data_IF_310617350512
#
_entry.id   IF_310617350512
#
_cell.length_a   1.000
_cell.length_b   1.000
_cell.length_c   1.000
_cell.angle_alpha   90.00
_cell.angle_beta   90.00
_cell.angle_gamma   90.00
#
_symmetry.space_group_name_H-M   'P 1'
#
loop_
_entity.id
_entity.type
_entity.pdbx_description
1 polymer ?
#
# COMPACT_ATOMS: atom_id res chain seq x y z
N UNK A 1 -25.06 0.58 -38.76
CA UNK A 1 -25.36 2.29 -38.24
C UNK A 1 -26.42 1.46 -37.29
N UNK A 2 -25.79 1.82 -36.07
CA UNK A 2 -26.46 2.46 -34.92
C UNK A 2 -24.94 2.86 -33.78
N UNK A 3 -25.24 4.30 -33.60
CA UNK A 3 -24.54 4.78 -33.34
C UNK A 3 -24.63 5.17 -31.48
N UNK A 4 -23.74 5.16 -30.77
CA UNK A 4 -23.68 5.45 -29.43
C UNK A 4 -24.84 5.15 -28.19
N UNK A 5 -24.74 4.94 -26.84
CA UNK A 5 -24.26 5.85 -26.21
C UNK A 5 -23.81 4.72 -24.71
N UNK A 6 -23.23 4.56 -23.98
CA UNK A 6 -22.99 5.11 -22.76
C UNK A 6 -21.56 5.87 -22.55
N UNK A 7 -21.63 6.72 -22.69
CA UNK A 7 -20.82 7.73 -21.38
C UNK A 7 -21.17 7.82 -20.52
N UNK A 8 -20.19 7.80 -19.28
CA UNK A 8 -20.60 8.35 -17.86
C UNK A 8 -19.17 7.07 -16.96
N UNK A 9 -17.89 8.23 -16.85
CA UNK A 9 -17.56 9.37 -16.48
C UNK A 9 -16.43 9.48 -16.26
N UNK A 10 -16.04 10.35 -16.73
CA UNK A 10 -14.43 11.50 -16.15
C UNK A 10 -14.91 11.98 -14.91
N UNK A 11 -14.94 11.16 -13.75
CA UNK A 11 -14.82 12.15 -12.92
C UNK A 11 -13.88 12.36 -11.78
N UNK A 12 -13.43 13.05 -11.71
CA UNK A 12 -11.83 13.43 -10.93
C UNK A 12 -12.95 13.30 -9.32
N UNK A 13 -12.24 12.46 -8.64
CA UNK A 13 -11.89 12.40 -6.72
C UNK A 13 -10.99 11.83 -6.51
N UNK A 14 -9.87 12.71 -6.19
CA UNK A 14 -9.18 12.69 -5.43
C UNK A 14 -8.95 11.55 -4.12
N UNK A 15 -9.63 10.63 -4.30
CA UNK A 15 -9.84 9.64 -2.88
C UNK A 15 -8.60 8.19 -3.38
N UNK A 16 -7.92 8.09 -2.75
CA UNK A 16 -7.46 6.87 -2.30
C UNK A 16 -8.55 5.63 -2.02
N UNK A 17 -8.34 4.49 -2.90
CA UNK A 17 -9.16 4.07 -3.08
C UNK A 17 -9.46 3.69 -1.07
N UNK A 18 -10.62 2.78 -0.76
CA UNK A 18 -11.34 2.83 0.51
C UNK A 18 -10.27 1.91 0.80
N UNK A 19 -9.49 0.80 -0.15
CA UNK A 19 -8.98 -0.39 0.65
C UNK A 19 -7.36 0.26 1.16
N UNK A 20 -6.81 1.53 0.86
CA UNK A 20 -5.63 1.69 1.84
C UNK A 20 -5.45 2.22 3.19
N UNK A 21 -5.76 1.32 4.07
CA UNK A 21 -5.90 1.50 5.08
C UNK A 21 -4.54 0.92 5.91
N UNK A 22 -4.49 0.85 7.01
CA UNK A 22 -3.34 0.43 7.58
C UNK A 22 -3.65 -0.67 8.67
N UNK A 23 -2.81 -2.16 8.25
CA UNK A 23 -3.59 -3.26 9.13
C UNK A 23 -4.28 -4.14 7.51
N UNK A 24 -4.04 -3.67 6.24
CA UNK A 24 -4.48 -4.30 4.92
C UNK A 24 -3.00 -4.95 4.24
N UNK A 25 -3.66 -6.53 4.09
CA UNK A 25 -2.78 -6.83 3.50
C UNK A 25 -2.35 -6.59 1.62
N UNK A 26 -1.56 -6.64 0.88
CA UNK A 26 -0.72 -5.87 0.25
C UNK A 26 0.31 -6.67 -0.35
N UNK A 27 -0.20 -6.75 -1.79
CA UNK A 27 1.31 -7.32 -2.86
C UNK A 27 1.88 -6.12 -3.69
N UNK A 28 3.31 -5.83 -2.96
CA UNK A 28 4.11 -4.81 -3.95
C UNK A 28 5.19 -5.28 -4.40
N UNK A 29 5.22 -5.21 -5.57
CA UNK A 29 6.63 -5.93 -6.13
C UNK A 29 6.62 -7.58 -6.18
N UNK A 30 5.70 -7.94 -6.51
CA UNK A 30 5.69 -9.59 -6.31
C UNK A 30 5.79 -9.78 -5.13
N UNK A 31 6.06 -9.54 -3.73
CA UNK A 31 6.02 -9.43 -2.63
C UNK A 31 4.94 -9.21 -1.41
N UNK A 32 4.58 -9.94 -0.27
CA UNK A 32 3.37 -9.29 0.06
C UNK A 32 3.90 -9.07 1.31
N UNK A 33 3.15 -7.57 1.89
CA UNK A 33 3.14 -7.02 3.23
C UNK A 33 1.79 -6.39 4.06
N UNK A 34 1.85 -6.31 4.76
CA UNK A 34 1.08 -5.03 5.49
C UNK A 34 0.95 -3.43 5.59
N UNK A 35 0.05 -2.55 5.06
CA UNK A 35 0.05 -1.07 5.57
C UNK A 35 0.69 -0.68 7.05
N UNK A 36 1.87 -0.63 7.15
CA UNK A 36 1.82 0.29 8.16
C UNK A 36 1.80 2.09 8.58
N UNK A 37 1.58 2.60 7.34
CA UNK A 37 1.65 4.15 6.96
C UNK A 37 1.11 4.51 6.04
N UNK A 38 0.21 5.55 6.34
CA UNK A 38 0.30 6.22 4.79
C UNK A 38 -0.10 7.31 5.40
N UNK A 39 0.86 8.68 4.27
CA UNK A 39 1.07 9.77 4.76
C UNK A 39 2.14 10.33 3.85
N UNK A 40 1.92 11.89 4.53
CA UNK A 40 2.95 12.39 3.93
C UNK A 40 4.86 12.07 4.68
N UNK A 41 5.89 12.38 4.14
CA UNK A 41 7.14 12.23 4.37
C UNK A 41 8.05 13.06 4.53
N UNK A 42 8.98 13.17 5.75
CA UNK A 42 9.94 14.38 5.26
C UNK A 42 11.35 14.03 4.23
N UNK A 43 11.57 12.70 3.63
CA UNK A 43 12.46 12.49 2.47
C UNK A 43 11.93 12.95 0.98
N UNK A 44 10.13 12.90 0.76
CA UNK A 44 9.98 13.07 -0.53
C UNK A 44 8.53 13.52 0.22
N UNK A 45 8.81 14.39 -1.43
CA UNK A 45 6.82 14.96 -1.42
C UNK A 45 5.64 14.22 -2.20
N UNK A 46 4.45 14.67 -1.41
CA UNK A 46 3.65 13.86 -1.84
C UNK A 46 3.01 12.62 -0.97
N UNK A 47 1.94 12.01 -1.01
CA UNK A 47 1.61 11.06 -0.38
C UNK A 47 2.52 9.19 -0.10
N UNK A 48 2.68 8.86 0.53
CA UNK A 48 3.34 7.59 0.43
C UNK A 48 2.69 6.24 1.22
N UNK A 49 3.64 5.26 0.73
CA UNK A 49 2.53 4.42 1.89
C UNK A 49 3.43 3.70 2.15
N UNK A 50 3.87 3.48 3.90
CA UNK A 50 4.81 2.50 4.25
C UNK A 50 4.08 0.51 4.86
N UNK A 51 4.92 0.39 3.88
CA UNK A 51 4.80 -1.43 3.67
C UNK A 51 5.99 -2.28 5.04
N UNK A 52 5.09 -2.87 6.17
CA UNK A 52 6.33 -3.70 6.77
C UNK A 52 6.29 -4.92 5.50
N UNK A 53 6.81 -5.52 5.03
CA UNK A 53 7.34 -6.96 4.18
C UNK A 53 6.99 -8.29 4.80
N UNK A 54 6.50 -9.34 4.78
CA UNK A 54 6.76 -10.74 5.62
C UNK A 54 8.00 -10.87 5.52
N UNK A 55 8.93 -10.84 4.62
CA UNK A 55 10.46 -11.47 4.46
C UNK A 55 11.40 -10.38 4.49
N UNK A 56 12.55 -10.57 4.63
CA UNK A 56 13.49 -9.78 4.54
C UNK A 56 14.18 -8.68 3.48
N UNK A 57 13.14 -8.20 2.34
CA UNK A 57 13.67 -7.92 1.05
C UNK A 57 13.23 -6.89 0.91
N UNK A 58 13.16 -5.67 1.80
CA UNK A 58 12.99 -4.15 2.17
C UNK A 58 13.83 -4.07 2.06
N UNK A 59 13.76 -2.45 2.20
CA UNK A 59 15.13 -1.31 2.46
C UNK A 59 15.45 -0.51 3.43
N UNK A 60 14.26 -0.57 4.22
CA UNK A 60 14.08 -0.08 5.74
C UNK A 60 13.37 -0.86 6.86
N UNK A 61 13.62 -0.45 8.38
CA UNK A 61 12.90 -0.98 9.44
C UNK A 61 11.89 -0.19 10.02
N UNK A 62 11.55 0.87 8.85
CA UNK A 62 10.32 2.06 9.39
C UNK A 62 10.88 2.67 9.58
N UNK A 63 12.48 3.16 9.65
CA UNK A 63 13.09 4.46 9.74
C UNK A 63 13.42 5.08 8.90
N UNK A 64 13.56 6.55 8.14
CA UNK A 64 14.10 6.66 6.88
C UNK A 64 14.78 7.92 7.25
N UNK A 65 16.00 8.51 7.05
CA UNK A 65 17.00 9.84 7.11
C UNK A 65 16.93 9.76 8.87
N UNK A 66 16.16 9.05 9.67
CA UNK A 66 16.81 9.14 10.71
C UNK A 66 15.16 9.35 12.02
N UNK A 67 13.87 9.53 11.08
CA UNK A 67 12.58 9.85 11.29
C UNK A 67 12.19 8.65 11.31
N UNK A 68 11.38 8.11 12.46
CA UNK A 68 10.34 6.68 12.09
C UNK A 68 9.00 7.45 11.92
N UNK A 69 8.65 6.40 10.61
CA UNK A 69 7.43 6.15 10.73
C UNK A 69 6.62 5.03 11.31
N UNK A 70 7.10 4.26 11.05
CA UNK A 70 6.42 2.85 11.73
C UNK A 70 7.61 1.93 11.92
N UNK A 71 7.14 0.94 12.79
CA UNK A 71 8.32 -0.33 13.55
C UNK A 71 7.89 -1.52 12.86
N UNK A 72 9.18 -2.33 12.14
CA UNK A 72 9.40 -3.45 11.98
C UNK A 72 10.98 -4.02 11.58
N UNK A 73 11.22 -5.47 11.65
CA UNK A 73 12.49 -6.06 11.49
C UNK A 73 13.45 -5.08 10.90
N UNK A 74 14.35 -4.99 10.95
CA UNK A 74 15.71 -5.31 9.56
C UNK A 74 15.43 -5.91 8.13
N UNK A 75 15.41 -4.43 7.35
CA UNK A 75 15.02 -5.12 5.59
C UNK A 75 13.28 -5.39 5.52
N UNK A 76 12.75 -5.19 6.68
CA UNK A 76 11.31 -5.15 6.42
C UNK A 76 10.27 -4.32 5.89
N UNK A 77 10.61 -2.93 6.19
CA UNK A 77 10.29 -1.73 5.73
C UNK A 77 10.35 -1.29 4.11
N UNK A 78 9.58 -0.68 2.99
CA UNK A 78 9.30 -0.28 2.27
C UNK A 78 8.68 0.93 2.04
N UNK A 79 8.78 1.99 1.17
CA UNK A 79 7.77 3.29 0.96
C UNK A 79 7.36 2.91 -0.62
N UNK A 80 6.45 3.19 -0.77
CA UNK A 80 5.66 3.04 -2.33
C UNK A 80 5.00 4.14 -2.69
N UNK A 81 4.36 4.43 -3.47
CA UNK A 81 3.30 4.77 -3.91
C UNK A 81 2.48 3.98 -3.85
N UNK A 82 0.75 4.86 -3.84
CA UNK A 82 -0.60 3.87 -4.28
C UNK A 82 -0.37 3.09 -5.29
N UNK A 83 -0.35 3.68 -6.47
CA UNK A 83 -0.15 2.69 -7.59
C UNK A 83 0.45 1.95 -8.06
N UNK A 84 1.64 1.30 -7.18
CA UNK A 84 2.42 -0.09 -6.68
C UNK A 84 2.19 -1.09 -5.93
N UNK A 85 0.79 -0.70 -5.04
CA UNK A 85 0.14 -1.51 -4.06
C UNK A 85 -0.78 -2.02 -5.32
N UNK A 86 -0.79 -3.86 -4.76
CA UNK A 86 -2.16 -4.65 -5.38
C UNK A 86 -2.57 -4.88 -4.14
N UNK A 87 -4.40 -4.84 -4.11
CA UNK A 87 -4.74 -5.24 -3.03
C UNK A 87 -5.01 -6.79 -3.19
N UNK A 88 -4.32 -7.72 -1.91
CA UNK A 88 -5.18 -9.44 -2.55
C UNK A 88 -6.90 -9.31 -2.15
N UNK A 89 -7.17 -9.90 -2.54
CA UNK A 89 -8.74 -10.98 -2.38
C UNK A 89 -9.00 -10.66 -0.93
N UNK A 90 -10.18 -10.27 -0.35
CA UNK A 90 -10.34 -11.12 0.61
C UNK A 90 -10.72 -11.98 0.97
N UNK A 91 -10.53 -13.61 0.37
CA UNK A 91 -10.19 -15.21 0.49
C UNK A 91 -8.78 -14.99 1.02
N UNK A 92 -7.98 -13.76 0.81
CA UNK A 92 -6.24 -14.13 1.22
C UNK A 92 -6.14 -13.07 2.15
N UNK A 93 -7.33 -12.13 2.89
CA UNK A 93 -6.55 -11.64 4.03
C UNK A 93 -7.37 -12.26 5.10
N UNK A 94 -7.72 -13.61 5.02
CA UNK A 94 -8.38 -14.38 6.44
C UNK A 94 -6.95 -15.98 6.57
N UNK A 95 -6.03 -16.01 6.34
CA UNK A 95 -5.60 -17.08 6.32
C UNK A 95 -4.92 -17.47 7.69
N UNK A 96 -5.05 -16.94 8.66
CA UNK A 96 -4.80 -16.40 10.67
C UNK A 96 -6.00 -16.72 11.46
N UNK A 97 -7.18 -16.73 10.93
CA UNK A 97 -8.78 -16.77 11.45
C UNK A 97 -8.79 -18.22 12.00
N UNK A 98 -8.41 -19.42 11.26
CA UNK A 98 -8.51 -20.55 11.29
C UNK A 98 -8.08 -21.20 12.09
N UNK A 99 -7.49 -21.14 12.69
CA UNK A 99 -6.59 -21.38 14.31
C UNK A 99 -7.08 -21.35 15.55
#
# INVERSE_FOLDING_TARGET
MSTLERRSSLTGASGLPAELKIGSRVEVQGKIGTIRFVGVTSFATGKWVGVELDDASGKNNGVVQGKRYFECKTNHGVFVRASQIKFLPESQRVSWLLE
#
